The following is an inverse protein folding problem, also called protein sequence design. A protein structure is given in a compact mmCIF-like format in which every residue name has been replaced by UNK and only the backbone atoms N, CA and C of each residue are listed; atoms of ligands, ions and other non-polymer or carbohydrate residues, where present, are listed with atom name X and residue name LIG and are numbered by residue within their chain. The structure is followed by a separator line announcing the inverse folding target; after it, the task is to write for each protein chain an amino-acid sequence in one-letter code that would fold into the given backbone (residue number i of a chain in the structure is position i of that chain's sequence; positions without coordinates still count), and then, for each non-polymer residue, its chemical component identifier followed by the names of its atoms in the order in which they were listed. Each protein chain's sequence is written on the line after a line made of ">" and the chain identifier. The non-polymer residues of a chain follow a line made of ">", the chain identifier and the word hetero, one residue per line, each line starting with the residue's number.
data_IF_123190194464
#
_entry.id   IF_123190194464
#
_cell.length_a   1.000
_cell.length_b   1.000
_cell.length_c   1.000
_cell.angle_alpha   90.00
_cell.angle_beta   90.00
_cell.angle_gamma   90.00
#
_symmetry.space_group_name_H-M   'P 1'
#
loop_
_entity.id
_entity.type
_entity.pdbx_description
1 polymer ?
#
# COMPACT_ATOMS: atom_id res chain seq x y z
N UNK A 1 -19.89 6.98 -3.18
CA UNK A 1 -18.89 5.71 -3.54
C UNK A 1 -19.09 4.46 -2.44
N UNK A 2 -18.75 3.25 -3.26
CA UNK A 2 -18.81 2.16 -2.08
C UNK A 2 -17.41 1.44 -1.90
N UNK A 3 -17.06 0.94 -1.01
CA UNK A 3 -16.18 0.69 -0.76
C UNK A 3 -15.97 -0.70 -1.62
N UNK A 4 -14.59 -0.91 -2.03
CA UNK A 4 -14.24 -2.38 -2.71
C UNK A 4 -14.41 -3.11 -1.88
N UNK A 5 -14.42 -3.04 -0.43
CA UNK A 5 -13.88 -4.27 0.11
C UNK A 5 -14.97 -4.67 0.91
N UNK A 6 -16.29 -3.91 0.89
CA UNK A 6 -17.30 -4.39 2.11
C UNK A 6 -18.79 -4.26 1.37
N UNK A 7 -18.66 -3.42 -0.05
CA UNK A 7 -19.73 -2.85 -1.08
C UNK A 7 -20.58 -1.60 0.06
N UNK A 8 -19.80 -1.55 0.68
CA UNK A 8 -20.86 -0.71 1.87
C UNK A 8 -20.29 1.32 1.42
N UNK A 9 -21.26 1.68 1.92
CA UNK A 9 -20.80 3.21 1.71
C UNK A 9 -19.79 3.44 2.59
N UNK A 10 -19.20 5.16 1.53
CA UNK A 10 -18.18 5.70 2.18
C UNK A 10 -18.15 6.86 2.37
N UNK A 11 -18.21 7.21 3.79
CA UNK A 11 -18.12 8.46 4.24
C UNK A 11 -18.21 10.35 3.29
N UNK A 12 -18.45 10.53 2.75
CA UNK A 12 -18.63 11.68 2.15
C UNK A 12 -17.30 12.56 3.10
N UNK A 13 -17.24 12.34 4.11
CA UNK A 13 -16.61 13.91 4.46
C UNK A 13 -15.48 13.72 5.19
N UNK A 14 -15.27 11.98 5.48
CA UNK A 14 -13.50 11.86 5.94
C UNK A 14 -13.03 10.72 5.00
N UNK A 15 -14.16 10.54 3.93
CA UNK A 15 -13.51 9.22 2.82
C UNK A 15 -13.24 8.15 3.61
N UNK A 16 -14.15 7.19 4.61
CA UNK A 16 -13.79 6.08 5.69
C UNK A 16 -15.10 5.45 5.48
N UNK A 17 -14.83 4.09 5.34
CA UNK A 17 -15.86 3.05 4.82
C UNK A 17 -16.78 3.12 6.45
N UNK A 18 -18.22 2.79 6.00
CA UNK A 18 -18.65 2.80 7.27
C UNK A 18 -18.59 0.96 8.04
N UNK A 19 -18.42 0.40 7.04
CA UNK A 19 -18.44 -1.37 7.34
C UNK A 19 -17.12 -1.57 7.98
N UNK A 20 -15.67 -1.53 6.97
CA UNK A 20 -14.70 -1.98 7.50
C UNK A 20 -13.66 -0.95 7.80
N UNK A 21 -14.08 0.66 8.12
CA UNK A 21 -12.92 1.35 8.66
C UNK A 21 -11.79 1.61 7.35
N UNK A 22 -12.01 0.95 6.30
CA UNK A 22 -11.12 1.28 4.78
C UNK A 22 -11.24 3.07 4.60
N UNK A 23 -10.09 3.41 4.24
CA UNK A 23 -9.92 4.98 4.02
C UNK A 23 -9.44 4.99 2.06
N UNK A 24 -10.34 5.73 2.30
CA UNK A 24 -10.14 5.96 0.15
C UNK A 24 -9.58 6.96 0.00
N UNK A 25 -8.88 7.63 -1.05
CA UNK A 25 -8.30 8.38 -1.19
C UNK A 25 -8.39 8.28 -3.16
N UNK A 26 -8.63 9.67 -3.67
CA UNK A 26 -8.82 10.04 -5.05
C UNK A 26 -7.28 10.99 -5.33
N UNK A 27 -6.83 10.35 -6.55
CA UNK A 27 -5.86 10.92 -6.82
C UNK A 27 -5.57 11.01 -8.09
N UNK A 28 -4.48 11.92 -8.78
CA UNK A 28 -4.31 11.96 -10.39
C UNK A 28 -3.16 10.86 -10.33
N UNK A 29 -2.96 10.39 -11.38
CA UNK A 29 -2.43 9.04 -12.14
C UNK A 29 -0.60 9.91 -11.37
N UNK A 30 -0.53 10.49 -11.70
CA UNK A 30 0.96 11.11 -11.59
C UNK A 30 1.32 11.53 -10.00
N UNK A 31 0.57 11.45 -8.86
CA UNK A 31 0.43 11.35 -8.06
C UNK A 31 0.05 9.85 -7.00
N UNK A 32 0.10 9.20 -7.62
CA UNK A 32 -0.04 7.74 -6.91
C UNK A 32 1.07 7.70 -5.96
N UNK A 33 2.32 7.73 -6.30
CA UNK A 33 3.60 7.10 -5.99
C UNK A 33 3.90 8.37 -4.83
N UNK A 34 3.53 9.54 -4.57
CA UNK A 34 3.59 10.00 -3.89
C UNK A 34 2.70 9.76 -2.56
N UNK A 35 1.14 9.69 -2.65
CA UNK A 35 0.42 9.14 -2.03
C UNK A 35 0.84 8.10 -1.72
N UNK A 36 0.90 6.89 -1.98
CA UNK A 36 1.70 5.71 -1.38
C UNK A 36 2.74 5.92 -0.90
N UNK A 37 3.69 6.80 -0.73
CA UNK A 37 4.65 6.73 -0.33
C UNK A 37 4.62 7.78 1.28
N UNK A 38 3.58 8.49 1.26
CA UNK A 38 2.58 9.41 2.05
C UNK A 38 2.03 8.18 3.42
N UNK A 39 1.18 7.33 2.47
CA UNK A 39 0.46 6.17 3.69
C UNK A 39 1.73 5.48 4.18
N UNK A 40 2.88 5.39 2.96
CA UNK A 40 3.87 4.01 4.37
C UNK A 40 4.54 4.90 4.98
N UNK A 41 4.55 6.53 5.45
CA UNK A 41 5.03 7.09 6.45
C UNK A 41 4.10 6.95 7.21
N UNK A 42 2.72 7.24 7.41
CA UNK A 42 1.70 7.25 8.07
C UNK A 42 1.59 5.83 8.50
N UNK A 43 1.61 4.53 7.90
CA UNK A 43 1.15 3.59 8.74
C UNK A 43 2.67 2.78 9.56
N UNK A 44 3.90 3.12 9.27
CA UNK A 44 4.78 2.32 9.48
C UNK A 44 5.93 3.98 10.31
N UNK A 45 5.74 4.80 10.12
CA UNK A 45 6.14 5.91 10.68
C UNK A 45 7.64 6.21 10.12
N UNK A 46 8.00 6.07 8.70
CA UNK A 46 8.99 5.96 8.35
C UNK A 46 9.36 7.23 7.95
N UNK A 47 10.72 7.66 7.90
CA UNK A 47 11.30 8.83 7.06
C UNK A 47 11.98 8.30 5.63
N UNK A 48 11.46 8.51 4.65
CA UNK A 48 11.82 8.19 3.26
C UNK A 48 12.55 8.90 3.26
N UNK A 49 13.94 8.10 2.75
CA UNK A 49 15.34 8.94 2.37
C UNK A 49 15.03 9.95 0.95
N UNK A 50 15.77 10.69 1.15
CA UNK A 50 15.65 11.78 0.12
C UNK A 50 16.33 11.24 -1.38
N UNK A 51 16.88 10.24 -1.30
CA UNK A 51 16.97 9.28 -3.16
C UNK A 51 15.79 9.30 -3.85
N UNK A 52 15.07 9.76 -4.80
CA UNK A 52 14.30 9.42 -5.06
C UNK A 52 13.84 7.82 -5.80
N UNK A 53 15.25 6.84 -5.87
CA UNK A 53 15.47 5.52 -6.71
C UNK A 53 15.18 4.84 -5.26
N UNK A 54 15.73 4.90 -4.04
CA UNK A 54 15.05 4.35 -2.83
C UNK A 54 13.31 4.40 -2.84
N UNK A 55 13.10 5.72 -2.55
CA UNK A 55 11.47 6.00 -2.19
C UNK A 55 10.64 4.73 -3.17
N UNK A 56 10.95 4.90 -4.42
CA UNK A 56 10.48 4.33 -6.10
C UNK A 56 10.97 3.20 -5.28
N UNK A 57 12.05 2.16 -4.99
CA UNK A 57 11.84 0.70 -4.80
C UNK A 57 11.32 0.58 -3.64
N UNK A 58 11.10 1.20 -2.54
CA UNK A 58 10.76 0.99 -1.11
C UNK A 58 9.16 0.83 -1.10
N UNK A 59 9.23 1.77 -1.82
CA UNK A 59 7.30 2.59 -2.12
C UNK A 59 6.10 0.90 -3.41
N UNK A 60 6.86 1.13 -3.66
CA UNK A 60 6.70 -0.15 -4.77
C UNK A 60 6.78 -1.13 -3.97
N UNK A 61 7.49 -1.60 -3.73
CA UNK A 61 7.67 -3.02 -2.81
C UNK A 61 6.24 -2.85 -1.28
N UNK A 62 6.28 -2.27 -1.14
CA UNK A 62 5.58 -1.90 -0.30
C UNK A 62 3.61 -2.17 -0.34
N UNK A 63 3.46 -1.00 -1.76
CA UNK A 63 2.29 -1.38 -2.82
C UNK A 63 2.13 -3.08 -3.16
N UNK A 64 3.17 -4.17 -3.62
CA UNK A 64 3.17 -5.34 -3.81
C UNK A 64 2.47 -6.23 -2.99
N UNK A 65 3.60 -5.73 -1.64
CA UNK A 65 3.03 -6.59 -0.72
C UNK A 65 1.68 -6.00 -0.19
N UNK A 66 1.20 -5.11 0.12
CA UNK A 66 -0.20 -5.31 0.82
C UNK A 66 -1.14 -5.14 -0.27
N UNK A 67 -0.84 -5.25 -1.80
CA UNK A 67 -1.83 -5.73 -3.18
C UNK A 67 -2.13 -6.74 -2.92
N UNK A 68 -0.58 -7.88 -2.78
CA UNK A 68 -1.26 -9.30 -2.43
C UNK A 68 -1.93 -9.90 -2.14
N UNK A 69 -1.68 -9.55 -0.69
CA UNK A 69 -2.44 -9.51 0.75
C UNK A 69 -3.95 -8.80 0.60
N UNK A 70 -4.25 -8.11 -0.22
CA UNK A 70 -5.63 -7.40 -0.25
C UNK A 70 -5.74 -6.60 0.84
N UNK A 71 -4.46 -5.80 1.45
CA UNK A 71 -4.46 -4.30 2.20
C UNK A 71 -4.97 -3.34 1.65
N UNK A 72 -4.55 -3.08 0.20
CA UNK A 72 -4.70 -2.09 -0.69
C UNK A 72 -5.00 -2.13 -1.94
N UNK A 73 -6.40 -1.62 -1.92
CA UNK A 73 -7.25 -2.07 -3.40
C UNK A 73 -6.93 -0.75 -4.54
N UNK A 74 -6.74 -0.73 -5.82
CA UNK A 74 -7.28 0.37 -6.54
C UNK A 74 -7.75 0.26 -7.44
N UNK A 75 -9.17 1.16 -8.03
CA UNK A 75 -9.88 1.35 -9.00
C UNK A 75 -9.69 2.54 -10.04
N UNK A 76 -9.63 2.24 -11.22
CA UNK A 76 -9.37 3.40 -12.03
C UNK A 76 -10.81 4.16 -12.37
N UNK A 77 -11.28 5.13 -11.48
CA UNK A 77 -12.10 5.99 -11.87
C UNK A 77 -12.46 6.73 -13.43
N UNK A 78 -11.37 7.50 -13.91
CA UNK A 78 -11.25 7.86 -15.41
C UNK A 78 -9.79 7.66 -15.88
N UNK A 79 -9.57 8.33 -17.43
CA UNK A 79 -8.19 8.18 -17.66
C UNK A 79 -7.43 8.84 -17.07
N UNK A 80 -7.15 9.69 -16.03
CA UNK A 80 -6.24 10.10 -15.23
C UNK A 80 -6.16 9.76 -13.82
N UNK A 81 -7.31 9.83 -13.58
CA UNK A 81 -7.60 9.17 -11.94
C UNK A 81 -7.33 8.00 -11.09
N UNK A 82 -7.16 7.53 -9.93
CA UNK A 82 -6.88 6.48 -9.56
C UNK A 82 -7.79 6.49 -8.27
N UNK A 83 -8.13 5.70 -7.73
CA UNK A 83 -8.85 5.55 -6.60
C UNK A 83 -8.18 4.61 -5.35
N UNK A 84 -7.82 4.78 -4.35
CA UNK A 84 -6.89 4.22 -3.75
C UNK A 84 -8.04 3.79 -2.18
N UNK A 85 -8.24 2.38 -2.38
CA UNK A 85 -9.09 1.57 -0.57
C UNK A 85 -7.51 1.23 -0.06
N UNK A 86 -7.42 1.66 0.88
CA UNK A 86 -6.73 1.10 1.93
C UNK A 86 -7.16 1.01 3.56
N UNK A 87 -6.83 -0.70 3.89
CA UNK A 87 -6.64 -0.81 5.49
C UNK A 87 -5.74 -1.14 5.75
N UNK A 88 -5.54 0.24 7.14
CA UNK A 88 -4.31 0.42 8.01
C UNK A 88 -4.56 -0.88 9.78
N UNK A 89 -6.10 -1.32 9.38
CA UNK A 89 -5.86 -2.82 10.73
C UNK A 89 -6.47 -3.91 10.26
N UNK A 90 -6.50 -4.33 10.85
CA UNK A 90 -7.04 -5.41 10.77
C UNK A 90 -5.96 -6.79 10.35
N UNK A 91 -6.75 -8.27 10.62
CA UNK A 91 -5.48 -9.22 10.04
C UNK A 91 -4.55 -9.12 8.36
N UNK A 92 -5.28 -8.62 8.02
CA UNK A 92 -4.72 -8.38 6.49
C UNK A 92 -3.55 -7.39 5.93
N UNK A 93 -3.67 -5.99 6.63
CA UNK A 93 -2.64 -5.42 7.20
C UNK A 93 -1.61 -6.06 7.53
N UNK A 94 -1.78 -6.76 9.18
CA UNK A 94 -0.61 -7.28 9.62
C UNK A 94 0.21 -7.80 8.86
N UNK A 95 -0.78 -9.32 8.03
CA UNK A 95 0.08 -9.91 6.80
C UNK A 95 0.71 -9.29 6.19
N UNK A 96 0.67 -8.04 5.46
CA UNK A 96 1.27 -7.31 4.20
C UNK A 96 2.31 -6.71 4.92
N UNK A 97 2.04 -6.06 5.90
CA UNK A 97 2.96 -5.68 7.14
C UNK A 97 4.24 -6.58 6.91
N UNK A 98 3.83 -7.78 7.84
CA UNK A 98 4.79 -9.43 7.75
C UNK A 98 5.59 -9.43 6.19
N UNK A 99 4.85 -9.87 5.35
CA UNK A 99 5.28 -9.98 3.87
C UNK A 99 6.45 -8.78 3.87
N UNK A 100 5.81 -7.41 4.10
CA UNK A 100 6.68 -6.50 3.38
C UNK A 100 8.07 -6.34 4.06
N UNK A 101 8.70 -6.82 5.53
CA UNK A 101 9.24 -7.09 5.97
C UNK A 101 10.10 -8.69 6.05
N UNK A 102 9.21 -9.51 6.00
CA UNK A 102 10.41 -10.67 5.40
C UNK A 102 10.63 -11.21 4.32
N UNK A 103 10.36 -10.77 3.24
CA UNK A 103 10.20 -11.32 1.83
C UNK A 103 12.01 -10.81 1.56
N UNK A 104 12.14 -9.19 1.65
CA UNK A 104 13.24 -8.74 1.64
C UNK A 104 14.54 -9.69 2.36
N UNK A 105 14.29 -9.86 3.66
CA UNK A 105 15.09 -10.87 4.01
C UNK A 105 15.47 -12.61 3.44
N UNK A 106 14.24 -13.33 3.13
CA UNK A 106 14.41 -14.16 2.58
C UNK A 106 15.24 -13.79 1.31
N UNK A 107 14.87 -13.10 0.32
CA UNK A 107 15.89 -12.87 -0.86
C UNK A 107 17.38 -12.78 -0.75
N UNK A 108 17.80 -12.04 0.25
CA UNK A 108 18.71 -12.06 0.66
C UNK A 108 19.71 -13.11 1.00
N UNK A 109 18.73 -13.75 2.05
CA UNK A 109 19.25 -15.55 2.57
C UNK A 109 19.66 -16.17 0.98
N UNK A 110 18.56 -16.12 0.32
CA UNK A 110 18.81 -17.02 -0.83
C UNK A 110 19.77 -16.56 -1.89
N UNK A 111 20.25 -15.33 -2.39
CA UNK A 111 21.24 -14.77 -2.84
C UNK A 111 22.40 -15.41 -2.46
N UNK A 112 22.36 -15.14 -0.98
CA UNK A 112 23.72 -15.44 -0.18
C UNK A 112 23.94 -17.26 -0.41
N UNK A 113 22.89 -17.74 -0.26
CA UNK A 113 23.20 -19.48 -0.93
C UNK A 113 23.30 -19.51 -1.84
N UNK A 114 22.72 -19.23 -3.00
CA UNK A 114 22.98 -19.29 -4.07
C UNK A 114 24.72 -18.61 -4.82
N UNK A 115 25.28 -17.81 -4.41
CA UNK A 115 26.54 -17.29 -4.53
C UNK A 115 27.76 -18.02 -4.09
N UNK A 116 27.44 -18.67 -3.08
CA UNK A 116 28.46 -19.77 -2.17
C UNK A 116 28.83 -21.05 -3.03
N UNK A 117 27.68 -21.51 -3.85
CA UNK A 117 27.89 -22.84 -4.25
C UNK A 117 28.38 -22.66 -5.87
#
# INVERSE_FOLDING_TARGET
>A
MQCLYCNRLINPKNSTCFGCGAQVVVVPEERLWVCIAELLQEAEGWKLPPVNVVIFVITWWYLMCMRTVGSITTLQMAPDSKEIHYQLTGGWYWLGRLAFYLLPLVFVLVCIVLTIQ
#
